data_IF_977620732057
#
_entry.id   IF_977620732057
#
_cell.length_a   1.000
_cell.length_b   1.000
_cell.length_c   1.000
_cell.angle_alpha   90.00
_cell.angle_beta   90.00
_cell.angle_gamma   90.00
#
_symmetry.space_group_name_H-M   'P 1'
#
loop_
_entity.id
_entity.type
_entity.pdbx_description
1 polymer ?
#
# COMPACT_ATOMS: atom_id res chain seq x y z
N UNK A 1 -47.77 -22.01 25.82
CA UNK A 1 -47.26 -20.88 25.46
C UNK A 1 -46.10 -21.02 25.97
N UNK A 2 -44.69 -20.91 25.39
CA UNK A 2 -44.23 -20.46 24.29
C UNK A 2 -44.00 -18.79 24.18
N UNK A 3 -42.68 -18.87 23.95
CA UNK A 3 -41.56 -17.80 24.35
C UNK A 3 -41.57 -16.50 25.20
N UNK A 4 -40.36 -16.34 25.92
CA UNK A 4 -39.79 -15.51 26.63
C UNK A 4 -38.61 -15.16 27.17
N UNK A 5 -37.97 -16.04 26.13
CA UNK A 5 -36.07 -16.68 26.47
C UNK A 5 -35.92 -16.33 25.25
N UNK A 6 -34.53 -15.33 25.27
CA UNK A 6 -33.96 -14.74 23.92
C UNK A 6 -34.38 -12.88 23.79
N UNK A 7 -33.74 -12.34 25.07
CA UNK A 7 -33.83 -11.02 25.10
C UNK A 7 -32.59 -10.28 25.03
N UNK A 8 -31.40 -11.28 25.52
CA UNK A 8 -30.17 -10.76 26.80
C UNK A 8 -29.41 -11.16 26.14
N UNK A 9 -28.89 -11.25 24.77
CA UNK A 9 -27.89 -11.74 24.30
C UNK A 9 -27.10 -11.11 23.47
N UNK A 10 -27.73 -9.88 22.64
CA UNK A 10 -27.58 -8.99 21.89
C UNK A 10 -26.61 -7.48 21.81
N UNK A 11 -26.72 -7.69 23.21
CA UNK A 11 -26.12 -6.35 23.26
C UNK A 11 -24.38 -6.58 24.02
N UNK A 12 -24.22 -7.68 24.04
CA UNK A 12 -22.30 -7.57 24.29
C UNK A 12 -21.48 -7.45 22.94
N UNK A 13 -21.82 -7.37 22.07
CA UNK A 13 -21.06 -7.44 20.53
C UNK A 13 -20.70 -6.75 20.00
N UNK A 14 -21.10 -5.10 20.24
CA UNK A 14 -20.74 -3.86 19.29
C UNK A 14 -19.74 -3.36 20.49
N UNK A 15 -18.58 -3.74 21.69
CA UNK A 15 -17.75 -3.57 22.32
C UNK A 15 -16.41 -3.98 22.04
N UNK A 16 -16.41 -4.62 20.39
CA UNK A 16 -15.00 -5.35 20.45
C UNK A 16 -14.24 -4.38 19.26
N UNK A 17 -15.04 -3.02 18.37
CA UNK A 17 -14.09 -2.45 17.33
C UNK A 17 -13.34 -1.21 18.18
N UNK A 18 -13.23 -1.22 18.95
CA UNK A 18 -12.81 0.13 19.68
C UNK A 18 -11.31 -0.32 20.79
N UNK A 19 -10.53 -1.10 20.27
CA UNK A 19 -9.32 -1.49 20.64
C UNK A 19 -8.69 -2.23 20.12
N UNK A 20 -7.98 -1.75 18.93
CA UNK A 20 -6.29 -1.97 18.53
C UNK A 20 -5.56 -0.39 18.01
N UNK A 21 -6.32 0.21 19.03
CA UNK A 21 -4.24 1.23 19.84
C UNK A 21 -3.81 1.13 20.72
N UNK A 22 -3.21 -0.28 20.23
CA UNK A 22 -2.33 -0.81 20.88
C UNK A 22 -0.55 0.01 20.19
N UNK A 23 -0.51 0.71 20.75
CA UNK A 23 1.30 1.20 20.56
C UNK A 23 2.01 -0.14 21.65
N UNK A 24 1.56 -1.31 20.65
CA UNK A 24 2.46 -2.58 20.53
C UNK A 24 4.32 -1.83 19.98
N UNK A 25 4.78 -2.32 20.51
CA UNK A 25 6.26 -1.59 20.57
C UNK A 25 6.45 -2.68 19.26
N UNK A 26 6.21 -2.25 17.77
CA UNK A 26 6.43 -2.51 16.69
C UNK A 26 7.94 -3.31 16.32
N UNK A 27 8.04 -4.79 16.65
CA UNK A 27 8.81 -5.51 16.33
C UNK A 27 8.63 -6.02 15.08
N UNK A 28 9.71 -5.61 14.00
CA UNK A 28 9.83 -5.97 13.05
C UNK A 28 10.11 -7.53 13.13
N UNK A 29 9.19 -7.89 12.31
CA UNK A 29 9.10 -9.48 11.67
C UNK A 29 10.54 -10.09 11.65
N UNK A 30 11.42 -9.58 11.11
CA UNK A 30 12.33 -9.81 10.60
C UNK A 30 13.64 -9.53 11.98
N UNK A 31 14.65 -10.37 12.33
CA UNK A 31 14.76 -10.36 13.35
C UNK A 31 16.84 -9.94 12.38
N UNK A 32 17.26 -8.62 12.46
CA UNK A 32 18.58 -8.45 11.95
C UNK A 32 19.74 -8.99 12.85
N UNK A 33 21.21 -9.85 11.75
CA UNK A 33 21.97 -10.19 12.35
C UNK A 33 22.98 -10.18 11.47
N UNK A 34 24.25 -10.11 11.60
CA UNK A 34 25.14 -10.17 11.08
C UNK A 34 25.34 -10.93 9.60
N UNK A 35 24.51 -11.60 9.40
CA UNK A 35 24.69 -12.73 8.13
C UNK A 35 23.44 -12.38 7.42
N UNK A 36 22.16 -11.40 7.84
CA UNK A 36 21.37 -10.85 6.99
C UNK A 36 21.48 -9.84 6.43
N UNK A 37 22.14 -8.74 7.13
CA UNK A 37 22.44 -7.34 6.86
C UNK A 37 22.38 -6.83 5.79
N UNK A 38 23.57 -7.80 5.16
CA UNK A 38 23.58 -6.87 3.07
C UNK A 38 22.78 -7.36 2.32
N UNK A 39 21.71 -8.43 2.66
CA UNK A 39 20.75 -8.39 1.60
C UNK A 39 19.48 -7.89 2.01
N UNK A 40 19.44 -7.62 3.47
CA UNK A 40 18.47 -6.31 4.18
C UNK A 40 18.45 -4.84 3.48
N UNK A 41 19.38 -4.51 4.00
CA UNK A 41 20.51 -3.32 2.89
C UNK A 41 19.80 -3.06 1.55
N UNK A 42 19.70 -4.25 0.35
CA UNK A 42 19.56 -4.19 -0.72
C UNK A 42 18.21 -4.25 -0.59
N UNK A 43 17.67 -5.05 0.06
CA UNK A 43 16.10 -4.77 -0.48
C UNK A 43 15.77 -3.73 0.42
N UNK A 44 16.16 -2.93 1.28
CA UNK A 44 15.74 -1.68 1.54
C UNK A 44 15.79 -0.66 0.46
N UNK A 45 17.35 -0.50 -0.38
CA UNK A 45 17.29 0.25 -1.24
C UNK A 45 15.78 0.56 -2.41
N UNK A 46 16.00 -1.34 -2.41
CA UNK A 46 14.85 -1.53 -3.88
C UNK A 46 13.27 -0.60 -3.56
N UNK A 47 13.02 -1.30 -2.13
CA UNK A 47 11.85 -1.16 -1.64
C UNK A 47 11.60 0.48 -1.44
N UNK A 48 12.85 1.64 -1.13
CA UNK A 48 12.55 2.65 -1.74
C UNK A 48 12.13 3.72 -2.96
N UNK A 49 13.24 2.86 -4.06
CA UNK A 49 13.28 3.08 -5.10
C UNK A 49 11.38 2.44 -5.44
N UNK A 50 10.55 1.51 -5.45
CA UNK A 50 9.35 1.37 -5.60
C UNK A 50 8.60 2.44 -5.03
N UNK A 51 8.93 2.62 -3.60
CA UNK A 51 7.79 3.57 -3.27
C UNK A 51 8.24 5.13 -3.23
N UNK A 52 8.90 5.27 -4.43
CA UNK A 52 8.93 6.31 -4.74
C UNK A 52 8.32 6.81 -6.21
N UNK A 53 8.36 5.53 -6.73
CA UNK A 53 7.92 5.62 -8.08
C UNK A 53 6.46 5.47 -7.47
N UNK A 54 6.15 4.56 -6.67
CA UNK A 54 4.56 4.34 -6.33
C UNK A 54 3.90 5.71 -6.02
N UNK A 55 4.88 6.91 -5.08
CA UNK A 55 4.13 8.21 -4.91
C UNK A 55 4.53 9.07 -5.85
N UNK A 56 5.09 8.93 -6.81
CA UNK A 56 5.05 9.91 -8.13
C UNK A 56 3.44 9.43 -8.87
N UNK A 57 3.13 8.31 -9.56
CA UNK A 57 1.66 7.46 -9.93
C UNK A 57 0.84 7.97 -9.10
N UNK A 58 1.01 8.29 -7.81
CA UNK A 58 -0.13 7.90 -6.60
C UNK A 58 -0.50 9.98 -6.86
N UNK A 59 0.59 10.71 -6.59
CA UNK A 59 0.58 12.42 -6.85
C UNK A 59 -0.10 12.85 -8.26
N UNK A 60 0.02 11.70 -9.29
CA UNK A 60 -0.42 12.66 -10.42
C UNK A 60 -2.19 11.73 -10.84
N UNK A 61 -2.69 10.50 -10.01
CA UNK A 61 -3.80 9.87 -10.04
C UNK A 61 -4.32 11.28 -8.51
N UNK A 62 -4.23 11.22 -7.73
CA UNK A 62 -4.85 12.09 -6.68
C UNK A 62 -5.08 13.69 -7.35
N UNK A 63 -4.13 13.85 -8.06
CA UNK A 63 -4.34 15.25 -8.94
C UNK A 63 -5.42 15.50 -9.82
N UNK A 64 -5.49 14.38 -10.51
CA UNK A 64 -6.04 14.23 -11.76
C UNK A 64 -7.26 14.13 -10.69
N UNK A 65 -7.62 13.12 -9.85
CA UNK A 65 -9.19 12.56 -9.07
C UNK A 65 -9.69 14.51 -8.53
N UNK A 66 -8.61 14.83 -7.98
CA UNK A 66 -9.42 16.25 -7.71
C UNK A 66 -9.39 17.11 -8.76
N UNK A 67 -9.12 17.23 -10.08
CA UNK A 67 -9.23 17.89 -11.24
C UNK A 67 -10.68 17.01 -11.80
N UNK A 68 -11.11 15.93 -11.55
CA UNK A 68 -12.72 15.69 -11.46
C UNK A 68 -13.36 16.36 -10.75
N UNK A 69 -12.88 16.17 -9.30
CA UNK A 69 -14.36 17.12 -8.67
C UNK A 69 -14.14 18.32 -8.45
N UNK A 70 -13.33 19.15 -8.79
CA UNK A 70 -12.98 20.76 -9.19
C UNK A 70 -13.80 21.18 -10.80
N UNK A 71 -13.79 20.17 -11.75
CA UNK A 71 -14.37 20.59 -13.20
C UNK A 71 -13.03 21.46 -13.96
N UNK A 72 -11.65 21.34 -13.81
CA UNK A 72 -10.64 21.36 -13.89
C UNK A 72 -10.00 20.66 -15.06
N UNK A 73 -10.61 18.96 -14.99
CA UNK A 73 -10.00 18.30 -15.61
C UNK A 73 -11.35 17.49 -16.51
N UNK A 74 -11.29 17.49 -17.87
CA UNK A 74 -12.60 16.47 -18.12
C UNK A 74 -12.25 15.39 -18.24
N UNK A 75 -12.90 14.00 -18.57
CA UNK A 75 -12.86 12.66 -18.46
C UNK A 75 -11.67 12.72 -19.47
N UNK A 76 -11.39 13.44 -20.53
CA UNK A 76 -10.17 12.47 -21.69
C UNK A 76 -8.79 13.11 -20.85
N UNK A 77 -9.04 14.58 -20.47
CA UNK A 77 -7.40 14.60 -19.39
C UNK A 77 -7.40 13.87 -18.41
N UNK A 78 -8.15 13.42 -17.72
CA UNK A 78 -8.23 12.69 -16.41
C UNK A 78 -7.84 11.15 -17.21
N UNK A 79 -8.39 10.69 -18.40
CA UNK A 79 -8.10 9.26 -18.97
C UNK A 79 -6.44 9.43 -19.23
N UNK A 80 -6.08 10.74 -19.80
CA UNK A 80 -4.83 10.44 -20.48
C UNK A 80 -3.67 10.63 -19.49
N UNK A 81 -3.83 11.24 -18.51
CA UNK A 81 -3.20 11.19 -16.84
C UNK A 81 -3.20 9.97 -16.51
N UNK A 82 -3.77 9.49 -16.75
CA UNK A 82 -3.79 7.44 -15.91
C UNK A 82 -2.98 6.83 -16.86
N UNK A 83 -3.24 7.00 -18.25
CA UNK A 83 -2.32 6.39 -19.27
C UNK A 83 -0.44 6.87 -19.60
N UNK A 84 -0.53 8.41 -19.73
CA UNK A 84 0.51 8.57 -19.24
C UNK A 84 1.76 7.86 -17.90
N UNK A 85 0.71 7.43 -16.99
CA UNK A 85 1.42 6.73 -15.66
C UNK A 85 1.34 4.73 -15.84
N UNK A 86 0.69 4.16 -16.75
CA UNK A 86 0.54 3.33 -17.09
C UNK A 86 2.11 2.55 -17.50
N UNK A 87 3.07 2.51 -18.35
CA UNK A 87 4.56 2.58 -18.70
C UNK A 87 4.97 2.17 -17.47
N UNK A 88 5.36 3.60 -16.48
CA UNK A 88 5.68 3.37 -15.12
C UNK A 88 4.94 1.80 -14.38
N UNK A 89 4.29 1.96 -14.15
CA UNK A 89 3.53 0.69 -13.50
C UNK A 89 3.74 -0.11 -13.88
N UNK A 90 3.59 -0.59 -14.88
CA UNK A 90 4.36 -1.35 -15.80
C UNK A 90 5.46 -2.22 -15.32
N UNK A 91 6.37 -1.12 -15.64
CA UNK A 91 7.85 -1.34 -15.40
C UNK A 91 7.79 -1.89 -13.59
N UNK A 92 7.21 -0.89 -12.48
CA UNK A 92 7.29 -1.40 -11.18
C UNK A 92 6.96 -2.52 -11.11
N UNK A 93 5.37 -3.14 -11.76
CA UNK A 93 5.19 -4.35 -11.63
C UNK A 93 6.21 -5.46 -12.01
N UNK A 94 6.61 -5.07 -13.02
CA UNK A 94 7.95 -6.36 -13.46
C UNK A 94 8.99 -6.20 -12.62
N UNK A 95 9.79 -4.99 -12.12
CA UNK A 95 11.00 -4.87 -11.71
C UNK A 95 10.63 -5.88 -10.17
N UNK A 96 9.51 -5.19 -9.56
CA UNK A 96 9.51 -5.75 -7.97
C UNK A 96 8.98 -7.75 -8.35
N UNK A 97 8.31 -8.39 -9.04
CA UNK A 97 7.77 -9.45 -9.56
C UNK A 97 9.38 -10.34 -9.88
N UNK A 98 10.46 -9.52 -10.52
CA UNK A 98 11.59 -10.01 -10.48
C UNK A 98 12.74 -9.95 -9.65
N UNK A 99 12.66 -9.60 -8.88
CA UNK A 99 13.69 -9.57 -7.94
C UNK A 99 13.55 -10.62 -7.02
N UNK A 100 14.94 -11.43 -7.27
CA UNK A 100 15.02 -12.50 -6.23
C UNK A 100 15.32 -12.40 -4.61
N UNK A 101 14.91 -12.60 -4.04
CA UNK A 101 14.92 -12.61 -2.65
C UNK A 101 14.51 -13.73 -1.79
N UNK A 102 15.68 -13.34 -0.66
CA UNK A 102 16.18 -14.62 0.31
C UNK A 102 14.44 -15.38 0.87
N UNK A 103 14.56 -15.92 1.46
CA UNK A 103 13.19 -16.54 1.98
C UNK A 103 12.18 -16.39 2.88
N UNK A 104 13.46 -15.80 4.04
CA UNK A 104 12.83 -14.94 5.08
C UNK A 104 11.95 -13.62 5.00
N UNK A 105 12.40 -13.04 3.33
CA UNK A 105 11.89 -11.93 3.00
C UNK A 105 10.31 -11.78 2.52
N UNK A 106 10.44 -13.28 1.63
CA UNK A 106 9.24 -13.62 0.93
C UNK A 106 7.63 -13.28 1.18
N UNK A 107 7.28 -13.17 2.54
CA UNK A 107 6.11 -12.58 2.87
C UNK A 107 6.11 -11.28 2.89
N UNK A 108 6.75 -10.45 3.25
CA UNK A 108 7.14 -8.84 2.83
C UNK A 108 7.29 -8.89 1.49
N UNK A 109 7.52 -9.64 0.65
CA UNK A 109 7.74 -9.19 -1.08
C UNK A 109 6.55 -9.75 -1.19
N UNK A 110 5.70 -10.45 -1.22
CA UNK A 110 4.73 -11.04 -1.33
C UNK A 110 3.41 -9.93 -1.56
N UNK A 111 3.63 -9.06 -0.11
CA UNK A 111 2.91 -8.02 0.61
C UNK A 111 2.96 -6.76 -0.63
N UNK A 112 4.25 -6.17 -0.72
CA UNK A 112 4.73 -5.39 -2.03
C UNK A 112 4.52 -5.86 -2.75
N UNK A 113 4.71 -7.28 -3.68
CA UNK A 113 4.22 -7.28 -4.95
C UNK A 113 2.69 -6.84 -4.81
N UNK A 114 1.73 -7.36 -3.76
CA UNK A 114 0.00 -7.33 -4.33
C UNK A 114 0.07 -5.95 -4.07
N UNK A 115 0.51 -5.21 -3.21
CA UNK A 115 0.20 -3.61 -3.17
C UNK A 115 0.64 -3.04 -4.55
N UNK A 116 1.74 -3.42 -5.25
CA UNK A 116 1.72 -2.54 -6.28
C UNK A 116 1.00 -3.15 -7.87
N UNK A 117 0.57 -4.30 -7.45
CA UNK A 117 -0.27 -4.80 -8.34
C UNK A 117 -1.71 -4.29 -8.05
N UNK A 118 -2.68 -3.98 -6.77
CA UNK A 118 -3.63 -2.67 -6.56
C UNK A 118 -3.56 -1.66 -7.08
N UNK A 119 -2.47 -1.25 -7.03
CA UNK A 119 -1.88 0.37 -7.46
C UNK A 119 -1.86 0.24 -9.12
N UNK A 120 -1.77 -0.62 -9.65
CA UNK A 120 -1.49 -0.67 -11.18
C UNK A 120 -3.02 -1.44 -11.79
N UNK A 121 -3.73 -2.07 -10.92
CA UNK A 121 -5.25 -2.49 -11.34
C UNK A 121 -6.06 -1.08 -11.17
N UNK A 122 -5.82 -0.08 -9.78
CA UNK A 122 -6.61 1.15 -9.81
C UNK A 122 -6.19 1.96 -10.99
N UNK A 123 -5.34 2.19 -12.06
CA UNK A 123 -5.20 2.81 -12.77
C UNK A 123 -5.87 2.23 -14.12
N UNK A 124 -5.98 0.99 -13.98
CA UNK A 124 -6.64 0.65 -15.44
C UNK A 124 -8.06 0.95 -15.05
N UNK A 125 -8.34 0.48 -13.98
CA UNK A 125 -9.84 0.87 -13.20
C UNK A 125 -10.49 2.23 -13.74
N UNK A 126 -9.49 2.76 -13.54
CA UNK A 126 -9.99 4.47 -13.78
C UNK A 126 -10.13 4.87 -15.44
N UNK A 127 -8.79 3.89 -15.93
CA UNK A 127 -9.16 4.84 -17.16
C UNK A 127 -9.92 3.96 -18.03
N UNK A 128 -10.74 2.45 -17.46
CA UNK A 128 -11.84 1.37 -18.17
C UNK A 128 -13.42 2.66 -17.98
N UNK A 129 -13.50 3.26 -16.76
CA UNK A 129 -14.39 3.81 -16.28
C UNK A 129 -14.27 4.98 -17.46
N UNK A 130 -13.06 6.00 -16.95
CA UNK A 130 -13.24 7.21 -18.30
C UNK A 130 -13.23 6.81 -19.62
N UNK A 131 -12.55 5.63 -20.31
CA UNK A 131 -13.42 5.36 -21.78
C UNK A 131 -14.65 5.10 -21.75
N UNK A 132 -15.31 4.38 -20.80
CA UNK A 132 -16.92 4.29 -20.79
C UNK A 132 -18.09 5.51 -20.87
N UNK A 133 -18.09 5.92 -22.05
CA UNK A 133 -19.05 6.92 -21.89
C UNK A 133 -20.60 7.14 -21.40
N UNK A 134 -21.06 5.97 -20.88
CA UNK A 134 -22.23 5.51 -20.64
C UNK A 134 -22.33 5.65 -19.05
N UNK A 135 -21.40 5.75 -18.53
CA UNK A 135 -21.45 6.20 -16.96
C UNK A 135 -20.51 7.09 -16.86
N UNK A 136 -21.45 7.55 -15.43
CA UNK A 136 -20.19 8.85 -14.55
C UNK A 136 -19.27 7.97 -14.11
N UNK A 137 -17.79 8.88 -13.77
CA UNK A 137 -16.86 8.10 -13.14
C UNK A 137 -17.25 8.15 -11.67
N UNK A 138 -17.05 7.06 -11.14
CA UNK A 138 -17.39 7.05 -9.62
C UNK A 138 -15.98 7.10 -8.75
N UNK A 139 -15.87 8.94 -8.76
CA UNK A 139 -15.29 9.27 -8.15
C UNK A 139 -14.91 9.39 -6.42
N UNK A 140 -15.34 8.55 -6.09
CA UNK A 140 -15.60 8.37 -4.52
C UNK A 140 -15.21 6.90 -4.29
N UNK A 141 -15.55 6.15 -5.21
CA UNK A 141 -15.10 4.62 -5.51
C UNK A 141 -13.11 4.50 -5.33
N UNK A 142 -13.00 5.79 -6.47
CA UNK A 142 -11.18 6.01 -6.97
C UNK A 142 -10.61 6.62 -5.74
N UNK A 143 -11.41 7.35 -5.14
CA UNK A 143 -10.95 7.93 -3.52
C UNK A 143 -10.24 7.30 -2.52
N UNK A 144 -11.29 6.31 -2.12
CA UNK A 144 -11.48 5.10 -1.45
C UNK A 144 -10.16 3.95 -1.69
N UNK A 145 -10.58 3.19 -3.13
CA UNK A 145 -9.49 2.34 -2.92
C UNK A 145 -8.12 2.99 -3.07
N UNK A 146 -7.96 4.40 -3.66
CA UNK A 146 -6.84 5.35 -3.66
C UNK A 146 -5.99 5.50 -1.78
N UNK A 147 -6.97 6.27 -1.15
CA UNK A 147 -6.54 6.02 0.35
C UNK A 147 -6.04 4.28 1.25
N UNK A 148 -6.94 3.38 0.70
CA UNK A 148 -6.49 2.19 1.26
C UNK A 148 -5.50 1.50 0.78
N UNK A 149 -4.90 1.73 -0.36
CA UNK A 149 -3.72 1.65 -1.31
C UNK A 149 -2.66 2.36 -0.68
N UNK A 150 -2.53 3.32 -0.31
CA UNK A 150 -1.81 4.38 0.45
C UNK A 150 -1.57 4.47 2.26
N UNK A 151 -2.49 3.88 2.48
CA UNK A 151 -2.68 3.32 4.04
C UNK A 151 -1.72 1.84 4.07
N UNK A 152 -2.07 0.94 3.22
CA UNK A 152 -1.12 -0.25 2.97
C UNK A 152 0.46 -0.07 3.10
N UNK A 153 0.49 1.17 1.77
CA UNK A 153 1.85 1.45 1.74
C UNK A 153 2.77 2.04 2.72
N UNK A 154 1.76 3.23 3.96
CA UNK A 154 2.15 3.48 4.58
C UNK A 154 2.54 2.11 5.92
N UNK A 155 2.00 1.39 5.74
CA UNK A 155 2.19 0.40 6.96
C UNK A 155 3.52 -0.11 6.69
N UNK A 156 3.84 -0.69 5.41
CA UNK A 156 4.73 -1.56 4.81
C UNK A 156 5.92 -0.69 5.22
N UNK A 157 5.85 0.85 4.56
CA UNK A 157 6.78 1.43 4.90
C UNK A 157 7.00 1.62 6.54
N UNK A 158 6.16 1.75 7.42
CA UNK A 158 6.67 2.11 8.75
C UNK A 158 7.15 1.03 9.34
N UNK A 159 6.90 -0.35 9.05
CA UNK A 159 7.76 -1.69 8.96
C UNK A 159 9.06 -1.56 8.74
N UNK A 160 9.31 -1.23 7.37
CA UNK A 160 10.70 -1.07 7.31
C UNK A 160 11.70 0.04 7.72
N UNK A 161 10.89 0.96 8.37
CA UNK A 161 11.27 2.26 8.66
C UNK A 161 11.84 1.82 10.06
N UNK A 162 10.84 0.75 11.00
CA UNK A 162 11.48 -0.04 12.29
C UNK A 162 12.81 -0.91 11.66
N UNK A 163 12.59 -1.78 11.12
CA UNK A 163 13.88 -2.56 10.25
C UNK A 163 15.11 -2.13 10.14
N UNK A 164 15.00 -0.42 9.45
CA UNK A 164 15.78 0.47 9.42
C UNK A 164 16.95 0.36 10.25
N UNK A 165 16.38 1.04 11.36
CA UNK A 165 16.66 1.71 12.53
C UNK A 165 17.42 0.64 13.25
N UNK A 166 17.11 -1.02 13.34
CA UNK A 166 17.60 -2.14 13.93
C UNK A 166 18.62 -2.44 12.84
N UNK A 167 19.25 -1.86 11.45
CA UNK A 167 20.11 -2.30 10.61
C UNK A 167 21.02 -1.12 11.22
N UNK A 168 20.63 -0.11 11.57
CA UNK A 168 21.68 1.45 11.92
C UNK A 168 22.01 1.21 13.36
N UNK A 169 21.15 0.63 14.52
CA UNK A 169 21.86 0.17 15.62
C UNK A 169 22.91 -0.77 15.75
N UNK A 170 22.76 -1.64 14.61
CA UNK A 170 24.07 -3.08 14.59
C UNK A 170 25.21 -2.04 14.25
N UNK A 171 25.43 -1.39 13.22
CA UNK A 171 26.47 -0.73 13.36
C UNK A 171 27.23 0.06 14.84
N UNK A 172 26.40 0.09 15.66
CA UNK A 172 26.91 0.97 16.63
C UNK A 172 27.68 -0.04 17.69
N UNK A 173 27.60 -1.28 17.84
CA UNK A 173 28.45 -2.14 19.08
C UNK A 173 29.44 -2.94 18.54
N UNK A 174 30.53 -1.73 18.09
CA UNK A 174 31.69 -2.74 18.20
C UNK A 174 32.02 -2.76 19.80
N UNK A 175 32.47 -4.03 20.06
CA UNK A 175 32.59 -4.65 21.17
C UNK A 175 33.84 -4.82 21.40
N UNK A 176 33.99 -3.60 22.50
CA UNK A 176 35.56 -3.31 23.49
C UNK A 176 35.72 -4.55 23.85
#
# INVERSE_FOLDING_TARGET
>A
MKKLGIATIIITSIFILMGCSSKQNATASLKVTEENKSYLEEYDKSLQVYFDQMTSIFKSFNNSLDGLYTEQYSREQFAKSMKDNIEISNTLVSDVESLDVEPELFENHQNLIALINRSHGLLLTAIDMANTEENEIDKNYLRTEYQEIKTNQASINNEWKILRKSLETSDGETPQ
#
